data_IF_160783249879
#
_entry.id   IF_160783249879
#
_cell.length_a   1.000
_cell.length_b   1.000
_cell.length_c   1.000
_cell.angle_alpha   90.00
_cell.angle_beta   90.00
_cell.angle_gamma   90.00
#
_symmetry.space_group_name_H-M   'P 1'
#
loop_
_entity.id
_entity.type
_entity.pdbx_description
1 polymer ?
#
# COMPACT_ATOMS: atom_id res chain seq x y z
N UNK A 1 -78.85 6.08 -62.77
CA UNK A 1 -79.39 6.14 -63.74
C UNK A 1 -79.93 7.90 -63.73
N UNK A 2 -78.86 8.99 -63.52
CA UNK A 2 -79.30 10.04 -63.71
C UNK A 2 -79.96 10.49 -64.80
N UNK A 3 -80.82 11.07 -65.63
CA UNK A 3 -81.31 11.57 -66.52
C UNK A 3 -80.17 13.04 -66.80
N UNK A 4 -79.43 12.82 -67.96
CA UNK A 4 -78.93 13.54 -68.76
C UNK A 4 -79.74 14.64 -69.01
N UNK A 5 -79.94 15.41 -67.98
CA UNK A 5 -80.79 17.11 -68.86
C UNK A 5 -79.98 17.79 -69.69
N UNK A 6 -80.57 18.00 -70.63
CA UNK A 6 -80.03 18.84 -71.75
C UNK A 6 -79.12 20.19 -71.05
N UNK A 7 -78.18 20.98 -71.49
CA UNK A 7 -77.33 21.85 -71.13
C UNK A 7 -78.05 23.31 -71.16
N UNK A 8 -78.72 23.13 -69.79
CA UNK A 8 -79.33 24.93 -69.66
C UNK A 8 -78.77 25.78 -69.97
N UNK A 9 -78.97 26.83 -71.09
CA UNK A 9 -77.92 27.77 -71.32
C UNK A 9 -77.46 28.09 -70.07
N UNK A 10 -76.26 28.60 -70.00
CA UNK A 10 -75.50 29.32 -69.06
C UNK A 10 -76.83 30.69 -68.67
N UNK A 11 -76.59 30.95 -67.08
CA UNK A 11 -77.66 31.99 -66.42
C UNK A 11 -76.74 33.24 -66.97
N UNK A 12 -75.49 33.67 -67.62
CA UNK A 12 -75.13 34.53 -67.95
C UNK A 12 -75.75 34.49 -69.88
N UNK A 13 -75.27 33.54 -70.01
CA UNK A 13 -76.00 33.45 -71.65
C UNK A 13 -77.72 34.50 -71.91
N UNK A 14 -78.16 33.83 -70.61
CA UNK A 14 -79.74 34.07 -70.97
C UNK A 14 -79.65 35.19 -70.55
N UNK A 15 -78.96 35.74 -69.78
CA UNK A 15 -79.03 37.74 -69.71
C UNK A 15 -78.36 38.07 -70.50
N UNK A 16 -77.19 37.84 -71.38
CA UNK A 16 -76.58 39.01 -72.57
C UNK A 16 -77.97 38.82 -73.42
N UNK A 17 -78.30 37.19 -73.67
CA UNK A 17 -79.45 37.25 -74.68
C UNK A 17 -80.94 37.91 -74.28
N UNK A 18 -81.06 38.11 -73.18
CA UNK A 18 -82.40 39.12 -73.03
C UNK A 18 -82.17 40.85 -73.09
N UNK A 19 -80.81 41.20 -72.43
CA UNK A 19 -80.15 42.42 -72.71
C UNK A 19 -80.28 42.62 -73.87
N UNK A 20 -79.56 41.67 -74.95
CA UNK A 20 -79.80 42.43 -76.78
C UNK A 20 -81.40 42.34 -76.63
N UNK A 21 -82.01 41.36 -76.55
CA UNK A 21 -82.98 41.63 -76.89
C UNK A 21 -84.37 43.02 -76.46
N UNK A 22 -84.16 43.52 -75.09
CA UNK A 22 -84.43 44.64 -75.06
C UNK A 22 -83.78 45.70 -75.65
N UNK A 23 -82.64 46.33 -75.62
CA UNK A 23 -82.19 47.07 -76.99
C UNK A 23 -82.34 46.98 -78.22
N UNK A 24 -82.51 45.58 -78.53
CA UNK A 24 -83.38 45.97 -79.73
C UNK A 24 -84.80 46.49 -79.54
N UNK A 25 -85.75 46.03 -78.49
CA UNK A 25 -87.08 46.41 -79.01
C UNK A 25 -86.82 48.08 -78.59
N UNK A 26 -85.78 48.35 -77.49
CA UNK A 26 -85.86 49.97 -77.63
C UNK A 26 -85.62 50.62 -78.98
N UNK A 27 -84.62 50.18 -79.85
CA UNK A 27 -84.01 50.46 -80.66
C UNK A 27 -85.76 50.72 -81.86
N UNK A 28 -86.29 49.37 -81.96
CA UNK A 28 -87.60 49.47 -82.58
C UNK A 28 -88.48 50.60 -81.80
N UNK A 29 -88.81 50.54 -80.85
CA UNK A 29 -89.26 52.07 -80.05
C UNK A 29 -89.26 53.30 -80.35
N UNK A 30 -87.71 53.34 -80.10
CA UNK A 30 -87.01 55.31 -81.21
C UNK A 30 -87.49 54.92 -82.46
N UNK A 31 -87.50 54.07 -83.40
CA UNK A 31 -87.59 54.34 -84.88
C UNK A 31 -88.80 54.51 -85.11
N UNK A 32 -89.97 53.89 -84.08
CA UNK A 32 -91.21 54.04 -84.36
C UNK A 32 -91.98 56.13 -83.89
N UNK A 33 -90.79 56.19 -82.74
CA UNK A 33 -90.85 57.44 -82.30
C UNK A 33 -90.29 58.56 -83.20
N UNK A 34 -89.36 58.47 -83.83
CA UNK A 34 -88.71 59.24 -85.17
C UNK A 34 -89.66 59.32 -86.63
N UNK A 35 -90.34 57.86 -86.34
CA UNK A 35 -90.81 58.28 -88.13
C UNK A 35 -92.66 58.66 -87.93
N UNK A 36 -93.10 59.20 -86.79
CA UNK A 36 -94.36 59.36 -86.42
C UNK A 36 -95.54 58.30 -86.80
N UNK A 37 -95.51 57.08 -86.90
CA UNK A 37 -96.28 55.99 -86.81
C UNK A 37 -97.15 56.17 -85.81
N UNK A 38 -97.85 55.04 -85.98
CA UNK A 38 -99.42 55.43 -85.07
C UNK A 38 -98.89 54.38 -83.51
N UNK A 39 -98.95 54.89 -82.50
CA UNK A 39 -98.77 54.22 -80.90
C UNK A 39 -98.55 52.69 -80.86
N UNK A 40 -99.91 51.94 -81.79
CA UNK A 40 -100.93 50.78 -81.96
C UNK A 40 -99.65 49.90 -81.01
N UNK A 41 -98.41 49.15 -81.75
CA UNK A 41 -97.81 48.79 -81.45
C UNK A 41 -97.07 48.76 -80.52
N UNK A 42 -96.70 49.77 -79.59
CA UNK A 42 -96.21 50.10 -78.70
C UNK A 42 -96.85 49.67 -76.99
N UNK A 43 -97.82 49.03 -76.84
CA UNK A 43 -98.27 48.28 -76.00
C UNK A 43 -97.33 46.52 -76.00
N UNK A 44 -97.38 46.39 -77.19
CA UNK A 44 -96.95 45.21 -77.34
C UNK A 44 -95.72 44.89 -77.04
N UNK A 45 -94.96 46.05 -77.67
CA UNK A 45 -93.08 45.84 -77.69
C UNK A 45 -93.32 46.20 -76.45
N UNK A 46 -93.80 46.97 -75.22
CA UNK A 46 -94.05 47.51 -74.06
C UNK A 46 -93.93 46.15 -73.29
N UNK A 47 -95.26 45.13 -73.62
CA UNK A 47 -95.32 43.85 -72.70
C UNK A 47 -93.81 42.89 -73.03
N UNK A 48 -93.25 42.96 -73.89
CA UNK A 48 -92.16 42.30 -74.68
C UNK A 48 -90.66 42.05 -73.86
N UNK A 49 -90.98 43.49 -73.28
CA UNK A 49 -89.90 44.14 -72.76
C UNK A 49 -89.88 44.04 -71.13
N UNK A 50 -91.40 44.20 -70.45
CA UNK A 50 -91.39 44.19 -69.33
C UNK A 50 -91.19 42.34 -69.23
N UNK A 51 -91.54 41.86 -69.90
CA UNK A 51 -91.47 40.01 -69.95
C UNK A 51 -89.46 40.04 -69.82
N UNK A 52 -89.04 40.43 -70.93
CA UNK A 52 -87.33 40.10 -71.03
C UNK A 52 -87.00 40.86 -69.51
N UNK A 53 -86.98 42.20 -68.96
CA UNK A 53 -87.07 42.62 -67.68
C UNK A 53 -87.29 41.34 -66.78
N UNK A 54 -88.30 40.48 -66.70
CA UNK A 54 -88.64 40.17 -65.54
C UNK A 54 -87.76 38.41 -65.71
N UNK A 55 -87.56 38.23 -66.86
CA UNK A 55 -86.55 37.38 -67.14
C UNK A 55 -85.42 37.58 -66.82
N UNK A 56 -84.84 38.93 -67.42
CA UNK A 56 -83.33 38.88 -66.53
C UNK A 56 -83.11 39.12 -64.95
N UNK A 57 -84.26 39.94 -64.39
CA UNK A 57 -84.28 39.51 -63.40
C UNK A 57 -84.03 38.14 -62.52
N UNK A 58 -84.99 37.33 -62.87
CA UNK A 58 -84.92 35.72 -62.44
C UNK A 58 -83.14 35.32 -63.11
N UNK A 59 -82.85 35.73 -64.29
CA UNK A 59 -81.65 35.01 -64.36
C UNK A 59 -80.53 35.42 -63.54
N UNK A 60 -80.32 37.04 -63.33
CA UNK A 60 -79.72 37.79 -62.54
C UNK A 60 -79.61 36.78 -61.07
N UNK A 61 -80.77 36.67 -60.31
CA UNK A 61 -81.25 35.80 -59.31
C UNK A 61 -80.65 34.36 -59.24
N UNK A 62 -80.65 33.74 -60.31
CA UNK A 62 -79.99 32.43 -60.42
C UNK A 62 -78.41 32.39 -60.88
N UNK A 63 -77.68 33.75 -61.28
CA UNK A 63 -76.25 33.75 -61.15
C UNK A 63 -75.87 34.07 -59.88
N UNK A 64 -76.87 35.06 -58.65
CA UNK A 64 -76.28 35.38 -57.68
C UNK A 64 -76.47 33.74 -56.59
N UNK A 65 -77.59 33.11 -56.80
CA UNK A 65 -77.71 31.89 -56.25
C UNK A 65 -76.81 30.82 -56.72
N UNK A 66 -75.99 30.53 -57.45
CA UNK A 66 -75.11 29.98 -58.12
C UNK A 66 -73.86 30.50 -57.20
N UNK A 67 -73.59 31.75 -57.36
CA UNK A 67 -72.20 32.35 -56.81
C UNK A 67 -72.37 32.03 -55.22
N UNK A 68 -73.56 32.00 -54.63
CA UNK A 68 -73.57 31.53 -53.20
C UNK A 68 -73.69 30.41 -52.81
N UNK A 69 -73.94 29.29 -53.95
CA UNK A 69 -73.72 27.54 -53.72
C UNK A 69 -72.15 27.51 -53.89
N UNK A 70 -71.69 28.22 -54.72
CA UNK A 70 -70.31 27.85 -54.73
C UNK A 70 -69.05 28.29 -53.82
N UNK A 71 -69.58 29.79 -53.34
CA UNK A 71 -68.96 29.98 -52.59
C UNK A 71 -69.05 29.53 -50.89
N UNK A 72 -70.20 28.70 -50.82
CA UNK A 72 -70.66 28.09 -49.55
C UNK A 72 -69.06 26.79 -49.95
N UNK A 73 -69.33 25.60 -51.12
CA UNK A 73 -68.87 24.88 -51.42
C UNK A 73 -67.12 24.97 -51.27
N UNK A 74 -67.07 26.20 -51.56
CA UNK A 74 -65.48 26.47 -51.58
C UNK A 74 -64.84 26.98 -49.77
N UNK A 75 -65.87 27.24 -48.94
CA UNK A 75 -65.89 27.67 -47.78
C UNK A 75 -65.88 26.08 -47.06
N UNK A 76 -66.72 25.62 -47.21
CA UNK A 76 -67.25 24.12 -46.42
C UNK A 76 -65.70 23.18 -46.94
N UNK A 77 -65.19 23.03 -47.72
CA UNK A 77 -64.28 22.78 -48.36
C UNK A 77 -62.83 23.08 -48.28
N UNK A 78 -62.63 24.49 -47.43
CA UNK A 78 -61.65 25.30 -46.84
C UNK A 78 -61.35 24.95 -45.76
N UNK A 79 -62.75 24.53 -44.53
CA UNK A 79 -62.27 24.61 -42.92
C UNK A 79 -61.66 23.17 -43.21
N UNK A 80 -62.03 21.78 -43.56
CA UNK A 80 -61.05 20.86 -43.56
C UNK A 80 -60.02 21.03 -43.93
N UNK A 81 -59.51 21.59 -44.75
CA UNK A 81 -58.05 21.92 -45.17
C UNK A 81 -56.98 22.85 -44.16
N UNK A 82 -58.12 23.65 -43.80
CA UNK A 82 -57.32 24.56 -42.87
C UNK A 82 -56.90 23.99 -41.49
N UNK A 83 -57.98 23.10 -40.82
CA UNK A 83 -58.09 21.75 -39.92
C UNK A 83 -56.49 20.94 -40.57
N UNK A 84 -56.47 20.62 -41.25
CA UNK A 84 -55.43 19.50 -41.60
C UNK A 84 -54.11 20.07 -41.95
N UNK A 85 -54.27 21.24 -42.21
CA UNK A 85 -53.13 22.41 -42.26
C UNK A 85 -52.24 22.66 -40.76
N UNK A 86 -53.45 22.85 -40.08
CA UNK A 86 -53.02 22.96 -38.27
C UNK A 86 -51.66 22.05 -37.99
N UNK A 87 -52.84 20.75 -38.22
CA UNK A 87 -52.02 19.64 -37.66
C UNK A 87 -51.00 19.30 -38.51
N UNK A 88 -50.35 19.53 -39.40
CA UNK A 88 -49.31 18.94 -40.24
C UNK A 88 -48.36 20.22 -40.18
N UNK A 89 -48.51 21.83 -39.27
CA UNK A 89 -48.34 22.73 -38.56
C UNK A 89 -47.43 21.89 -37.32
N UNK A 90 -48.33 21.59 -36.44
CA UNK A 90 -48.45 21.03 -34.96
C UNK A 90 -47.16 20.23 -35.06
N UNK A 91 -47.54 19.12 -36.15
CA UNK A 91 -46.59 18.07 -36.06
C UNK A 91 -45.13 18.45 -36.74
N UNK A 92 -44.86 19.45 -37.63
CA UNK A 92 -43.51 19.56 -37.88
C UNK A 92 -42.99 20.35 -36.82
N UNK A 93 -43.38 21.01 -35.85
CA UNK A 93 -43.14 21.73 -35.19
C UNK A 93 -42.43 20.28 -34.19
N UNK A 94 -43.53 19.44 -33.81
CA UNK A 94 -43.14 18.32 -32.38
C UNK A 94 -42.11 17.77 -32.84
N UNK A 95 -42.16 17.68 -34.55
CA UNK A 95 -40.67 16.98 -35.07
C UNK A 95 -39.62 17.43 -34.70
N UNK A 96 -39.64 19.28 -35.09
CA UNK A 96 -38.45 19.65 -34.68
C UNK A 96 -38.17 20.05 -33.53
N UNK A 97 -38.77 19.83 -32.69
CA UNK A 97 -38.66 19.34 -31.01
C UNK A 97 -38.05 18.29 -30.90
N UNK A 98 -37.99 17.44 -31.10
CA UNK A 98 -37.69 16.39 -31.03
C UNK A 98 -36.31 15.97 -31.78
N UNK A 99 -36.23 16.73 -32.91
CA UNK A 99 -34.81 16.64 -33.62
C UNK A 99 -33.61 17.07 -32.65
N UNK A 100 -33.68 18.78 -32.32
CA UNK A 100 -33.67 19.45 -31.23
C UNK A 100 -32.84 18.77 -29.87
N UNK A 101 -33.93 18.41 -29.77
CA UNK A 101 -33.67 17.23 -28.35
C UNK A 101 -32.53 16.09 -28.83
N UNK A 102 -33.36 15.47 -29.80
CA UNK A 102 -32.05 14.10 -30.25
C UNK A 102 -30.83 15.28 -30.58
N UNK A 103 -30.39 15.80 -30.84
CA UNK A 103 -29.00 16.65 -31.42
C UNK A 103 -28.63 16.94 -29.90
N UNK A 104 -29.44 17.82 -29.20
CA UNK A 104 -28.53 17.81 -27.92
C UNK A 104 -27.89 16.71 -26.82
N UNK A 105 -28.89 15.71 -26.78
CA UNK A 105 -28.60 14.50 -26.46
C UNK A 105 -26.96 13.94 -27.13
N UNK A 106 -27.13 14.05 -28.38
CA UNK A 106 -26.13 13.59 -29.19
C UNK A 106 -24.86 14.28 -28.88
N UNK A 107 -24.99 15.52 -28.76
CA UNK A 107 -24.07 16.46 -28.83
C UNK A 107 -23.06 16.10 -27.13
N UNK A 108 -23.91 15.80 -26.47
CA UNK A 108 -23.50 15.36 -25.41
C UNK A 108 -22.27 14.39 -25.31
N UNK A 109 -20.83 15.32 -24.62
CA UNK A 109 -19.62 14.89 -24.70
C UNK A 109 -19.49 14.00 -23.46
N UNK A 110 -19.62 13.21 -23.05
CA UNK A 110 -18.90 12.80 -21.97
C UNK A 110 -17.02 12.57 -22.18
N UNK A 111 -17.02 12.13 -20.66
CA UNK A 111 -14.68 12.21 -20.97
C UNK A 111 -15.02 10.77 -21.47
N UNK A 112 -15.87 9.65 -22.07
CA UNK A 112 -15.22 8.72 -22.97
C UNK A 112 -15.52 9.06 -23.79
N UNK A 113 -14.78 8.72 -25.29
CA UNK A 113 -13.95 8.10 -25.46
C UNK A 113 -12.25 8.03 -24.58
N UNK A 114 -12.15 9.61 -24.49
CA UNK A 114 -10.65 9.89 -24.71
C UNK A 114 -10.03 9.38 -22.94
N UNK A 115 -10.38 8.59 -22.27
CA UNK A 115 -10.14 7.89 -21.40
C UNK A 115 -8.74 6.94 -21.55
N UNK A 116 -7.31 7.49 -20.99
CA UNK A 116 -6.49 6.28 -20.86
C UNK A 116 -6.80 5.21 -20.30
N UNK A 117 -6.95 4.21 -20.61
CA UNK A 117 -7.32 2.97 -20.59
C UNK A 117 -5.62 1.94 -20.31
N UNK A 118 -6.00 0.68 -19.35
CA UNK A 118 -5.38 -0.28 -19.71
C UNK A 118 -5.63 -0.93 -21.05
N UNK A 119 -4.89 -1.52 -21.96
CA UNK A 119 -4.71 -2.21 -22.80
C UNK A 119 -5.61 -3.13 -22.73
N UNK A 120 -6.51 -4.00 -23.40
CA UNK A 120 -6.97 -5.18 -23.39
C UNK A 120 -6.70 -6.80 -22.91
N UNK A 121 -5.36 -6.40 -23.93
CA UNK A 121 -4.46 -7.15 -23.20
C UNK A 121 -3.53 -7.40 -22.14
N UNK A 122 -3.13 -6.40 -21.54
CA UNK A 122 -2.59 -6.26 -20.12
C UNK A 122 -4.27 -6.85 -19.20
N UNK A 123 -5.37 -6.29 -19.56
CA UNK A 123 -6.46 -6.39 -18.85
C UNK A 123 -6.49 -7.78 -18.72
N UNK A 124 -6.62 -8.60 -20.07
CA UNK A 124 -6.92 -10.33 -19.85
C UNK A 124 -5.61 -11.02 -18.98
N UNK A 125 -4.17 -10.26 -19.31
CA UNK A 125 -3.47 -10.92 -18.21
C UNK A 125 -3.70 -10.88 -16.66
N UNK A 126 -3.88 -9.58 -16.24
CA UNK A 126 -3.86 -9.42 -15.05
C UNK A 126 -5.09 -9.20 -14.19
N UNK A 127 -5.83 -8.97 -14.82
CA UNK A 127 -7.36 -8.76 -13.96
C UNK A 127 -7.65 -10.18 -13.42
N UNK A 128 -7.94 -10.22 -11.78
CA UNK A 128 -8.25 -11.66 -11.06
C UNK A 128 -9.64 -12.11 -11.75
N UNK A 129 -10.12 -13.38 -11.58
CA UNK A 129 -11.04 -14.01 -12.43
C UNK A 129 -12.51 -13.57 -12.12
N UNK A 130 -12.34 -13.10 -10.96
CA UNK A 130 -13.78 -12.81 -10.20
C UNK A 130 -14.35 -11.44 -10.86
N UNK A 131 -13.14 -10.61 -11.11
CA UNK A 131 -13.73 -8.97 -12.15
C UNK A 131 -13.84 -9.57 -13.72
N UNK A 132 -12.87 -10.53 -13.94
CA UNK A 132 -13.28 -11.26 -15.78
C UNK A 132 -14.90 -11.90 -15.64
N UNK A 133 -15.34 -12.75 -14.42
CA UNK A 133 -16.58 -13.52 -14.61
C UNK A 133 -17.68 -12.69 -14.25
N UNK A 134 -17.84 -11.80 -13.77
CA UNK A 134 -18.68 -10.93 -13.73
C UNK A 134 -19.70 -9.84 -15.08
N UNK A 135 -20.62 -10.49 -15.31
CA UNK A 135 -21.72 -9.89 -16.91
C UNK A 135 -22.42 -8.73 -16.35
N UNK A 136 -22.23 -7.41 -16.56
CA UNK A 136 -22.47 -6.20 -15.98
C UNK A 136 -23.44 -5.76 -17.10
N UNK A 137 -23.31 -6.11 -18.43
CA UNK A 137 -23.85 -5.23 -19.45
C UNK A 137 -24.54 -6.48 -20.67
N UNK A 138 -25.69 -5.93 -21.39
CA UNK A 138 -25.82 -7.42 -22.28
C UNK A 138 -25.06 -7.29 -23.42
N UNK A 139 -24.68 -6.09 -23.70
CA UNK A 139 -23.66 -6.08 -24.86
C UNK A 139 -22.11 -6.25 -24.41
N UNK A 140 -21.55 -6.88 -25.30
CA UNK A 140 -20.34 -7.33 -24.99
C UNK A 140 -19.23 -6.53 -25.07
N UNK A 141 -19.33 -5.49 -25.82
CA UNK A 141 -18.20 -4.62 -25.99
C UNK A 141 -18.46 -3.31 -24.94
N UNK A 142 -19.78 -2.79 -23.83
CA UNK A 142 -19.95 -2.30 -23.18
C UNK A 142 -19.39 -3.34 -21.98
N UNK A 143 -19.93 -4.24 -21.79
CA UNK A 143 -19.51 -4.99 -20.80
C UNK A 143 -17.98 -5.35 -20.40
N UNK A 144 -17.41 -5.35 -21.94
CA UNK A 144 -15.56 -5.51 -21.54
C UNK A 144 -15.12 -4.50 -20.91
N UNK A 145 -15.57 -2.70 -21.58
CA UNK A 145 -15.25 -1.50 -20.84
C UNK A 145 -15.52 -1.52 -19.36
N UNK A 146 -16.93 -2.19 -18.87
CA UNK A 146 -16.89 -1.66 -17.93
C UNK A 146 -16.40 -2.62 -16.54
N UNK A 147 -16.23 -3.67 -17.22
CA UNK A 147 -14.86 -4.78 -16.41
C UNK A 147 -14.09 -4.23 -16.78
N UNK A 148 -13.06 -3.46 -17.86
CA UNK A 148 -11.40 -2.97 -17.62
C UNK A 148 -11.58 -1.67 -16.68
N UNK A 149 -12.88 -0.79 -16.42
CA UNK A 149 -13.11 0.03 -15.80
C UNK A 149 -12.76 -0.40 -14.01
N UNK A 150 -13.80 -1.21 -14.26
CA UNK A 150 -13.63 -1.94 -12.65
C UNK A 150 -12.47 -2.19 -12.01
N UNK A 151 -11.35 -3.23 -13.27
CA UNK A 151 -10.01 -3.42 -13.05
C UNK A 151 -9.32 -2.21 -12.45
N UNK A 152 -9.47 -1.48 -13.54
CA UNK A 152 -8.45 -0.34 -13.13
C UNK A 152 -8.71 0.47 -11.98
N UNK A 153 -10.34 0.84 -11.67
CA UNK A 153 -10.47 0.97 -10.14
C UNK A 153 -10.10 0.04 -8.99
N UNK A 154 -10.00 -1.04 -8.94
CA UNK A 154 -9.17 -1.91 -8.06
C UNK A 154 -8.05 -1.75 -8.04
N UNK A 155 -7.46 -2.17 -9.08
CA UNK A 155 -5.70 -1.46 -8.75
C UNK A 155 -5.58 -0.14 -8.32
N UNK A 156 -6.01 0.92 -8.79
CA UNK A 156 -5.92 2.63 -8.54
C UNK A 156 -6.24 2.30 -7.11
N UNK A 157 -7.49 1.67 -6.06
CA UNK A 157 -7.63 1.60 -4.86
C UNK A 157 -6.20 0.81 -3.96
N UNK A 158 -6.04 -0.20 -4.28
CA UNK A 158 -4.63 -0.94 -4.05
C UNK A 158 -3.40 -0.47 -3.74
N UNK A 159 -2.69 0.87 -5.42
CA UNK A 159 -1.68 1.80 -5.21
C UNK A 159 -2.22 2.65 -4.03
N UNK A 160 -3.48 3.10 -3.91
CA UNK A 160 -3.56 4.47 -2.97
C UNK A 160 -3.30 3.73 -1.39
N UNK A 161 -3.54 2.95 -1.32
CA UNK A 161 -3.48 1.85 0.31
C UNK A 161 -2.10 1.72 0.40
N UNK A 162 -1.50 1.09 0.03
CA UNK A 162 -0.04 0.90 -0.28
C UNK A 162 0.93 2.14 -0.43
N UNK A 163 0.26 3.31 -1.02
CA UNK A 163 0.87 4.53 -0.65
C UNK A 163 0.92 4.98 0.37
N UNK A 164 -0.36 5.05 0.83
CA UNK A 164 -0.64 5.42 2.13
C UNK A 164 0.01 4.47 3.73
N UNK A 165 0.49 3.38 3.54
CA UNK A 165 0.85 2.37 4.34
C UNK A 165 2.47 2.33 3.89
N UNK A 166 3.11 3.04 3.04
CA UNK A 166 4.59 3.47 3.02
C UNK A 166 4.77 4.87 3.08
N UNK A 167 3.46 5.91 2.99
CA UNK A 167 3.78 7.52 3.50
C UNK A 167 4.17 6.92 5.29
N UNK A 168 3.11 6.33 5.79
CA UNK A 168 2.96 6.39 7.42
C UNK A 168 4.10 5.82 8.19
N UNK A 169 4.63 4.64 7.36
CA UNK A 169 5.99 4.35 7.57
C UNK A 169 7.34 4.92 7.68
N UNK A 170 7.43 5.79 6.32
CA UNK A 170 8.14 7.09 6.04
C UNK A 170 8.07 7.86 7.44
N UNK A 171 7.07 8.27 7.96
CA UNK A 171 6.86 9.06 8.95
C UNK A 171 7.62 8.77 10.49
N UNK A 172 7.09 7.79 10.62
CA UNK A 172 7.67 6.85 11.53
C UNK A 172 9.14 6.93 11.77
N UNK A 173 9.83 6.85 10.64
CA UNK A 173 10.88 6.24 10.47
C UNK A 173 11.59 7.39 10.57
N UNK A 174 11.49 8.74 9.89
CA UNK A 174 11.60 10.71 10.48
C UNK A 174 11.44 10.66 11.83
N UNK A 175 10.71 10.11 12.56
CA UNK A 175 10.67 10.60 13.53
C UNK A 175 11.56 9.84 14.60
N UNK A 176 11.82 8.37 14.36
CA UNK A 176 12.91 7.26 15.12
C UNK A 176 14.26 8.00 15.18
N UNK A 177 14.48 8.34 13.94
CA UNK A 177 15.72 9.18 13.23
C UNK A 177 15.52 10.69 13.89
N UNK A 178 14.93 11.13 13.96
CA UNK A 178 15.49 12.60 14.79
C UNK A 178 15.14 12.24 16.20
N UNK A 179 14.73 11.53 16.93
CA UNK A 179 15.22 10.96 18.25
C UNK A 179 16.22 10.33 18.32
N UNK A 180 16.58 9.70 17.81
CA UNK A 180 18.10 8.66 17.26
C UNK A 180 19.22 10.31 17.39
N UNK A 181 18.78 10.80 16.78
CA UNK A 181 19.99 12.11 16.55
C UNK A 181 19.97 13.30 17.44
N UNK A 182 18.54 13.05 18.50
CA UNK A 182 18.22 14.03 18.97
C UNK A 182 19.27 13.50 20.76
N UNK A 183 19.28 11.81 20.85
CA UNK A 183 20.13 11.29 21.60
C UNK A 183 21.70 11.59 21.73
N UNK A 184 21.89 11.47 20.15
CA UNK A 184 23.14 11.59 20.18
C UNK A 184 23.76 12.99 19.89
N UNK A 185 22.87 13.69 19.86
CA UNK A 185 23.06 15.48 20.41
C UNK A 185 23.65 15.50 21.86
N UNK A 186 22.50 14.67 22.33
CA UNK A 186 22.71 15.02 24.13
C UNK A 186 23.76 14.01 24.88
N UNK A 187 24.30 13.01 24.45
CA UNK A 187 25.49 12.43 24.28
C UNK A 187 26.70 13.00 25.03
N UNK A 188 27.37 13.86 23.90
CA UNK A 188 28.41 14.84 24.50
C UNK A 188 28.04 15.61 26.13
N UNK A 189 27.53 15.82 25.73
CA UNK A 189 26.84 16.64 27.30
C UNK A 189 26.76 16.09 28.62
N UNK A 190 26.18 14.66 28.22
CA UNK A 190 25.85 14.04 29.30
C UNK A 190 27.33 13.46 30.50
N UNK A 191 28.36 13.29 28.62
CA UNK A 191 30.02 12.55 28.80
C UNK A 191 30.76 13.75 29.42
N UNK A 192 30.36 14.66 28.90
CA UNK A 192 31.23 16.41 30.11
C UNK A 192 30.87 16.31 31.31
N UNK A 193 29.28 16.13 31.08
CA UNK A 193 29.03 15.93 32.95
C UNK A 193 29.37 15.10 34.06
N UNK A 194 29.71 13.81 33.14
CA UNK A 194 30.33 12.71 34.11
C UNK A 194 31.79 13.08 34.15
N UNK A 195 32.63 13.34 33.01
CA UNK A 195 33.80 13.74 33.13
C UNK A 195 34.31 14.52 34.61
N UNK A 196 33.14 15.65 34.25
CA UNK A 196 33.66 16.86 35.55
C UNK A 196 33.37 15.91 36.88
N UNK A 197 31.69 15.42 36.95
CA UNK A 197 31.82 14.32 38.28
C UNK A 197 32.74 13.45 38.27
N UNK A 198 33.74 13.00 37.74
CA UNK A 198 34.52 11.87 37.84
C UNK A 198 35.66 12.62 38.41
N UNK A 199 36.23 13.99 37.77
CA UNK A 199 37.44 14.32 38.14
C UNK A 199 38.08 14.58 39.74
N UNK A 200 37.76 15.01 40.36
CA UNK A 200 37.53 14.87 41.89
C UNK A 200 38.47 13.61 42.25
N UNK A 201 37.94 12.39 42.29
CA UNK A 201 37.60 10.84 42.19
C UNK A 201 39.38 10.62 41.76
N UNK A 202 39.19 11.03 40.20
CA UNK A 202 40.40 10.97 39.38
C UNK A 202 41.50 11.59 40.20
N UNK A 203 41.47 12.72 40.56
CA UNK A 203 42.65 13.23 41.54
C UNK A 203 42.84 12.38 42.69
N UNK A 204 42.34 12.22 43.10
CA UNK A 204 42.51 11.15 44.17
C UNK A 204 43.30 10.30 44.12
N UNK A 205 42.64 9.37 43.22
CA UNK A 205 42.98 7.99 43.21
C UNK A 205 44.42 8.03 41.96
N UNK A 206 44.76 9.25 41.92
CA UNK A 206 46.05 9.56 40.71
C UNK A 206 45.74 8.87 39.35
N UNK A 207 44.95 8.36 39.24
CA UNK A 207 44.77 7.14 37.89
C UNK A 207 45.31 7.68 36.73
N UNK A 208 46.11 7.32 35.57
CA UNK A 208 46.53 7.55 34.79
C UNK A 208 45.90 7.86 33.71
N UNK A 209 46.11 9.33 33.17
CA UNK A 209 44.83 9.66 31.75
C UNK A 209 44.47 8.87 30.51
N UNK A 210 43.28 8.27 31.36
CA UNK A 210 42.81 7.02 29.65
C UNK A 210 43.52 7.29 28.24
N UNK A 211 44.05 8.64 27.89
CA UNK A 211 44.93 8.69 26.31
C UNK A 211 46.08 8.04 26.23
N UNK A 212 46.41 7.22 26.97
CA UNK A 212 47.25 6.09 26.89
C UNK A 212 46.90 5.09 26.87
N UNK A 213 45.60 4.57 27.01
CA UNK A 213 45.55 3.29 26.68
C UNK A 213 45.28 2.80 24.96
N UNK A 214 45.97 2.47 24.85
CA UNK A 214 46.14 2.19 23.01
C UNK A 214 45.67 0.42 23.30
N UNK A 215 44.69 0.73 23.56
CA UNK A 215 43.45 -0.77 23.26
C UNK A 215 43.01 -1.17 22.34
N UNK A 216 43.94 -2.32 22.13
CA UNK A 216 43.55 -2.88 20.45
C UNK A 216 42.64 -2.42 19.61
N UNK A 217 42.43 -1.68 18.29
CA UNK A 217 41.32 -1.75 17.49
C UNK A 217 40.07 -2.80 17.55
N UNK A 218 40.88 -3.85 18.02
CA UNK A 218 40.42 -5.41 17.56
C UNK A 218 39.65 -5.64 18.83
N UNK A 219 39.53 -4.93 20.25
CA UNK A 219 38.77 -4.46 21.42
C UNK A 219 37.33 -4.19 21.18
N UNK A 220 37.39 -3.11 20.28
CA UNK A 220 36.03 -2.76 19.80
C UNK A 220 34.91 -3.29 19.22
N UNK A 221 35.39 -4.69 18.62
CA UNK A 221 34.31 -5.21 17.85
C UNK A 221 34.36 -6.86 18.74
N UNK A 222 34.52 -6.83 19.70
CA UNK A 222 34.33 -8.08 20.63
C UNK A 222 33.17 -7.86 21.22
N UNK A 223 32.93 -8.84 21.62
CA UNK A 223 31.10 -9.18 22.22
C UNK A 223 31.29 -8.52 23.75
N UNK A 224 29.88 -7.94 24.04
CA UNK A 224 29.92 -7.22 25.42
C UNK A 224 30.62 -8.72 26.44
N UNK A 225 30.39 -9.41 26.80
CA UNK A 225 31.09 -10.87 27.65
C UNK A 225 32.73 -10.87 27.16
N UNK A 226 32.72 -11.12 25.87
CA UNK A 226 34.70 -11.06 26.12
C UNK A 226 35.26 -9.80 26.27
N UNK A 227 34.97 -8.74 25.76
CA UNK A 227 35.10 -6.84 26.26
C UNK A 227 35.49 -6.82 27.63
N UNK A 228 33.93 -7.77 28.96
CA UNK A 228 34.64 -7.93 29.76
C UNK A 228 35.89 -8.65 30.82
N UNK A 229 35.54 -9.86 29.86
CA UNK A 229 36.87 -10.33 30.12
C UNK A 229 38.41 -10.06 29.97
N UNK A 230 38.20 -9.49 28.70
CA UNK A 230 39.44 -8.75 28.28
C UNK A 230 40.03 -7.47 29.39
N UNK A 231 38.72 -6.71 29.36
CA UNK A 231 38.96 -5.32 30.62
C UNK A 231 39.43 -6.04 31.97
N UNK A 232 39.00 -6.85 32.15
CA UNK A 232 39.30 -7.40 33.65
C UNK A 232 40.94 -8.14 33.65
N UNK A 233 41.16 -8.77 32.90
CA UNK A 233 42.71 -9.10 32.30
C UNK A 233 43.68 -8.46 32.26
N UNK A 234 43.12 -7.47 31.18
CA UNK A 234 43.99 -6.05 31.24
C UNK A 234 44.03 -5.41 32.99
N UNK A 235 43.13 -4.96 33.16
CA UNK A 235 43.18 -4.53 34.67
C UNK A 235 44.22 -5.13 35.74
N UNK A 236 44.03 -5.92 35.70
CA UNK A 236 44.81 -7.30 36.44
C UNK A 236 46.20 -6.81 36.26
N UNK A 237 46.59 -7.77 34.65
CA UNK A 237 48.15 -7.04 34.74
C UNK A 237 48.32 -5.92 34.48
N UNK A 238 47.99 -4.87 34.84
CA UNK A 238 48.10 -3.51 34.64
C UNK A 238 48.32 -3.33 36.51
N UNK A 239 47.77 -3.67 37.32
CA UNK A 239 47.79 -2.97 38.78
C UNK A 239 48.35 -4.21 38.80
N UNK A 240 48.73 -5.34 39.15
CA UNK A 240 50.07 -6.23 39.85
C UNK A 240 50.88 -6.57 38.93
N UNK A 241 51.20 -5.74 38.08
CA UNK A 241 52.19 -6.07 36.91
C UNK A 241 52.32 -7.75 36.83
N UNK A 242 51.27 -8.59 36.97
CA UNK A 242 51.11 -10.10 36.36
C UNK A 242 51.88 -10.69 35.06
N UNK A 243 52.40 -11.62 35.25
CA UNK A 243 53.13 -11.97 33.72
C UNK A 243 52.05 -13.02 33.01
N UNK A 244 51.22 -12.05 32.66
CA UNK A 244 50.27 -12.83 31.37
C UNK A 244 50.35 -11.66 30.10
N UNK A 245 50.15 -12.29 28.89
CA UNK A 245 49.65 -11.69 28.16
C UNK A 245 48.31 -11.54 27.28
N UNK A 246 47.61 -10.94 27.11
CA UNK A 246 46.08 -10.77 26.38
C UNK A 246 46.40 -10.28 24.74
N UNK A 247 45.83 -11.61 23.52
CA UNK A 247 45.49 -10.68 22.49
C UNK A 247 44.00 -11.33 21.72
N UNK A 248 43.76 -10.07 20.97
CA UNK A 248 42.68 -10.62 20.71
C UNK A 248 43.12 -11.33 19.31
N UNK A 249 42.53 -12.64 18.85
CA UNK A 249 42.48 -13.45 17.61
C UNK A 249 41.38 -13.26 16.84
N UNK A 250 41.64 -13.46 15.34
CA UNK A 250 40.40 -13.99 14.67
C UNK A 250 40.58 -13.00 13.61
N UNK A 251 39.29 -12.67 12.90
CA UNK A 251 38.94 -12.71 11.54
C UNK A 251 38.21 -10.95 11.38
N UNK A 252 39.37 -10.24 11.14
CA UNK A 252 38.75 -8.57 11.71
C UNK A 252 37.30 -8.37 10.52
N UNK A 253 37.32 -8.78 9.31
CA UNK A 253 36.66 -8.80 8.62
C UNK A 253 35.31 -9.27 8.44
N UNK A 254 35.37 -10.68 9.64
CA UNK A 254 33.80 -11.61 9.51
C UNK A 254 33.03 -10.43 11.35
N UNK A 255 34.43 -10.39 11.75
CA UNK A 255 33.46 -9.43 12.60
C UNK A 255 33.22 -7.93 12.70
N UNK A 256 33.95 -7.41 11.68
CA UNK A 256 32.80 -6.17 11.19
C UNK A 256 31.92 -6.14 10.45
N UNK A 257 31.32 -7.45 9.58
CA UNK A 257 30.53 -7.88 9.26
C UNK A 257 29.36 -8.50 10.07
N UNK A 258 29.89 -8.75 11.12
CA UNK A 258 28.46 -9.59 12.34
C UNK A 258 28.19 -7.88 13.05
N UNK A 259 29.35 -7.39 13.48
CA UNK A 259 28.53 -5.52 13.54
C UNK A 259 28.20 -4.98 13.08
N UNK A 260 28.26 -5.66 11.58
CA UNK A 260 27.01 -4.46 10.57
C UNK A 260 25.76 -5.33 10.90
N UNK A 261 25.58 -6.79 10.61
CA UNK A 261 24.55 -7.51 10.54
C UNK A 261 23.45 -7.47 11.84
N UNK A 262 24.33 -7.39 13.33
CA UNK A 262 23.63 -6.72 14.40
C UNK A 262 23.10 -5.57 14.37
N UNK A 263 23.58 -4.72 13.64
CA UNK A 263 22.90 -2.95 13.93
C UNK A 263 21.63 -3.16 12.54
N UNK A 264 21.84 -3.68 11.68
CA UNK A 264 20.51 -4.22 10.49
C UNK A 264 19.86 -4.48 11.32
N UNK A 265 19.69 -5.81 11.98
CA UNK A 265 18.60 -6.70 12.43
C UNK A 265 18.21 -5.54 13.72
N UNK A 266 18.96 -5.24 14.64
CA UNK A 266 18.20 -4.26 15.83
C UNK A 266 17.50 -3.08 14.86
N UNK A 267 17.87 -2.68 13.62
CA UNK A 267 16.73 -1.78 13.06
C UNK A 267 15.15 -2.31 12.25
N UNK A 268 15.30 -3.78 11.98
CA UNK A 268 14.38 -4.39 12.05
C UNK A 268 13.35 -4.88 13.00
N UNK A 269 13.95 -5.22 13.68
CA UNK A 269 13.23 -5.81 15.21
C UNK A 269 12.16 -4.62 15.87
N UNK A 270 12.52 -2.97 15.37
CA UNK A 270 12.18 -2.16 16.32
C UNK A 270 10.41 -1.97 15.44
N UNK A 271 10.24 -2.23 14.21
CA UNK A 271 9.40 -2.03 13.14
C UNK A 271 8.46 -3.77 12.53
N UNK A 272 8.27 -4.20 13.55
CA UNK A 272 7.34 -5.35 13.47
C UNK A 272 6.03 -5.31 14.23
N UNK A 273 4.78 -4.44 13.86
CA UNK A 273 3.63 -4.65 13.89
C UNK A 273 3.11 -4.90 12.85
N UNK A 274 2.97 -6.24 12.37
CA UNK A 274 1.62 -6.85 11.40
C UNK A 274 1.87 -6.69 9.82
N UNK A 275 3.02 -7.11 9.55
CA UNK A 275 2.77 -8.46 8.36
C UNK A 275 3.29 -9.24 8.40
N UNK A 276 2.78 -11.02 8.49
CA UNK A 276 3.19 -12.30 8.44
C UNK A 276 3.56 -12.27 6.74
N UNK A 277 4.37 -12.16 6.05
CA UNK A 277 4.93 -12.61 4.95
C UNK A 277 6.17 -13.56 5.16
N UNK A 278 5.32 -14.88 5.25
CA UNK A 278 6.21 -15.92 4.73
C UNK A 278 7.17 -16.12 4.16
N UNK A 279 8.67 -15.01 3.94
CA UNK A 279 9.49 -15.78 3.71
C UNK A 279 9.97 -16.85 4.38
N UNK A 280 9.37 -18.09 2.92
CA UNK A 280 10.44 -19.64 3.32
C UNK A 280 11.43 -18.77 3.81
N UNK A 281 11.70 -19.55 4.83
CA UNK A 281 12.75 -20.11 5.77
C UNK A 281 13.41 -21.02 4.99
N UNK A 282 14.47 -21.05 4.14
CA UNK A 282 14.92 -22.11 3.71
C UNK A 282 15.42 -23.29 4.72
N UNK A 283 14.69 -24.17 4.66
CA UNK A 283 14.47 -25.50 5.42
C UNK A 283 15.94 -25.85 5.38
N UNK A 284 17.54 -25.10 6.32
CA UNK A 284 18.64 -25.59 6.60
C UNK A 284 18.02 -26.73 7.45
N UNK A 285 18.86 -28.32 6.80
CA UNK A 285 19.23 -29.59 7.54
C UNK A 285 18.97 -29.11 8.70
N UNK A 286 18.97 -29.88 9.78
CA UNK A 286 19.10 -30.19 11.19
C UNK A 286 20.59 -30.46 11.46
N UNK A 287 20.76 -28.95 11.45
CA UNK A 287 22.52 -28.75 11.69
C UNK A 287 22.40 -28.60 12.84
N UNK A 288 22.63 -29.29 14.04
CA UNK A 288 23.47 -28.71 15.46
C UNK A 288 24.71 -28.15 15.13
N UNK A 289 25.10 -28.14 14.57
CA UNK A 289 26.59 -27.11 13.96
C UNK A 289 25.92 -25.27 13.70
N UNK A 290 24.51 -25.61 13.26
CA UNK A 290 24.30 -24.21 13.32
C UNK A 290 23.90 -23.48 15.31
N UNK A 291 23.71 -24.17 16.22
CA UNK A 291 23.17 -23.93 16.96
C UNK A 291 25.25 -22.69 18.38
N UNK A 292 25.70 -23.74 17.75
CA UNK A 292 27.19 -23.96 18.66
C UNK A 292 27.79 -22.56 17.67
N UNK A 293 27.44 -21.52 16.82
CA UNK A 293 28.00 -20.17 16.15
C UNK A 293 28.90 -19.83 16.83
N UNK A 294 30.09 -19.74 16.71
CA UNK A 294 30.77 -19.08 17.51
C UNK A 294 30.85 -17.57 16.83
N UNK A 295 31.91 -16.40 17.74
CA UNK A 295 32.18 -15.32 17.64
C UNK A 295 33.20 -15.02 16.42
N UNK A 296 33.38 -14.43 15.65
CA UNK A 296 34.75 -14.39 14.47
C UNK A 296 35.64 -14.12 15.53
N UNK A 297 35.68 -13.87 16.00
CA UNK A 297 36.88 -13.22 17.64
C UNK A 297 37.05 -13.71 18.72
N UNK A 298 38.04 -14.80 18.91
CA UNK A 298 38.54 -14.91 20.08
C UNK A 298 39.66 -14.36 21.02
N UNK A 299 39.14 -14.66 22.55
CA UNK A 299 40.67 -13.78 23.52
C UNK A 299 41.75 -15.08 23.50
N UNK A 300 42.48 -14.83 23.78
CA UNK A 300 43.47 -15.97 23.59
C UNK A 300 44.63 -15.16 24.88
N UNK A 301 44.50 -15.73 26.28
CA UNK A 301 45.45 -15.43 27.27
C UNK A 301 46.55 -16.23 27.81
N UNK A 302 48.22 -16.05 27.26
CA UNK A 302 49.04 -15.99 27.94
C UNK A 302 49.21 -15.66 29.37
N UNK A 303 49.51 -17.13 29.73
CA UNK A 303 49.81 -17.26 31.09
C UNK A 303 51.68 -17.65 31.38
N UNK A 304 52.51 -17.27 31.91
CA UNK A 304 53.75 -17.46 32.14
C UNK A 304 54.20 -17.90 34.01
N UNK A 305 54.92 -18.68 33.99
CA UNK A 305 55.51 -19.28 35.71
C UNK A 305 56.30 -18.45 36.09
N UNK A 306 56.24 -18.06 37.37
CA UNK A 306 57.00 -16.72 37.98
C UNK A 306 58.38 -17.22 38.27
N UNK A 307 59.05 -18.83 38.18
CA UNK A 307 59.88 -19.03 38.59
C UNK A 307 61.06 -19.19 37.25
N UNK A 308 60.53 -19.43 36.55
CA UNK A 308 61.96 -19.55 35.26
C UNK A 308 61.12 -19.06 33.53
N UNK A 309 61.92 -17.85 32.88
CA UNK A 309 61.51 -17.43 31.33
C UNK A 309 61.62 -19.49 30.66
N UNK A 310 60.86 -20.42 30.72
CA UNK A 310 60.87 -21.37 30.16
C UNK A 310 59.42 -21.44 28.93
N UNK A 311 59.69 -21.80 28.04
CA UNK A 311 58.91 -21.18 26.75
C UNK A 311 57.31 -21.67 26.67
N UNK A 312 56.95 -22.92 27.68
CA UNK A 312 55.22 -23.44 27.87
C UNK A 312 54.43 -22.62 28.75
N UNK A 313 54.01 -21.18 27.69
CA UNK A 313 53.24 -20.88 28.41
C UNK A 313 51.79 -21.10 28.44
N UNK A 314 50.97 -20.76 29.06
CA UNK A 314 49.27 -21.93 29.36
C UNK A 314 48.95 -20.70 28.27
N UNK A 315 48.42 -21.30 27.46
CA UNK A 315 47.33 -20.58 25.94
C UNK A 315 46.11 -21.31 26.18
N UNK A 316 45.20 -19.77 26.80
CA UNK A 316 43.91 -19.97 27.18
C UNK A 316 43.02 -19.59 25.74
N UNK A 317 42.49 -19.59 25.05
CA UNK A 317 41.45 -19.36 24.60
C UNK A 317 40.01 -19.35 24.67
N UNK A 318 39.50 -18.02 24.80
CA UNK A 318 37.97 -17.78 24.90
C UNK A 318 37.30 -17.67 23.61
N UNK A 319 35.98 -18.61 23.86
CA UNK A 319 35.44 -18.62 22.88
C UNK A 319 33.75 -17.67 23.21
N UNK A 320 33.08 -17.64 21.89
CA UNK A 320 31.98 -17.09 22.72
C UNK A 320 30.75 -17.19 21.77
N UNK A 321 29.51 -18.27 22.37
CA UNK A 321 28.71 -18.56 21.61
C UNK A 321 27.57 -17.61 21.11
N UNK A 322 27.48 -17.21 20.50
CA UNK A 322 26.45 -16.68 20.12
C UNK A 322 25.04 -16.90 20.05
N UNK A 323 24.47 -17.54 20.00
CA UNK A 323 22.88 -17.55 19.73
C UNK A 323 22.55 -18.31 21.35
N UNK A 324 23.91 -19.17 21.98
CA UNK A 324 23.50 -19.83 23.34
C UNK A 324 23.96 -18.64 24.46
N UNK A 325 24.66 -17.49 24.10
CA UNK A 325 24.89 -16.52 25.02
C UNK A 325 26.04 -17.06 26.06
N UNK A 326 26.99 -18.00 25.65
CA UNK A 326 27.58 -18.94 26.76
C UNK A 326 29.63 -18.50 26.17
N UNK A 327 30.58 -17.97 27.01
CA UNK A 327 31.48 -17.90 27.17
C UNK A 327 32.10 -19.52 27.04
N UNK A 328 33.12 -19.99 26.18
CA UNK A 328 33.66 -21.13 26.28
C UNK A 328 35.24 -21.08 26.42
N UNK A 329 36.09 -21.52 27.53
CA UNK A 329 37.08 -21.72 27.11
C UNK A 329 38.02 -22.89 27.14
N UNK A 330 39.13 -23.20 26.26
CA UNK A 330 39.84 -24.21 25.88
C UNK A 330 41.44 -23.74 26.14
N UNK A 331 41.90 -24.94 26.09
CA UNK A 331 43.07 -25.27 25.90
C UNK A 331 43.84 -25.46 24.90
N UNK A 332 45.00 -24.56 24.18
CA UNK A 332 45.36 -25.09 22.97
C UNK A 332 46.36 -26.20 22.85
N UNK A 333 47.03 -26.28 24.03
CA UNK A 333 48.27 -27.89 23.90
C UNK A 333 47.18 -28.84 24.27
N UNK A 334 46.43 -29.61 23.80
CA UNK A 334 45.79 -30.35 24.34
C UNK A 334 45.10 -31.18 23.56
N UNK A 335 45.57 -31.67 22.33
CA UNK A 335 45.06 -32.50 21.31
C UNK A 335 44.06 -34.13 22.33
N UNK A 336 44.75 -34.23 23.44
CA UNK A 336 44.49 -35.13 24.37
C UNK A 336 42.89 -34.77 24.94
N UNK A 337 41.88 -36.05 24.97
CA UNK A 337 40.65 -35.97 25.00
C UNK A 337 40.18 -35.47 26.55
N UNK A 338 38.60 -35.36 26.61
CA UNK A 338 38.14 -34.35 27.91
C UNK A 338 38.62 -34.75 29.45
N UNK A 339 39.20 -35.76 29.45
CA UNK A 339 39.64 -36.13 30.41
C UNK A 339 41.04 -36.06 31.18
N UNK A 340 41.74 -34.73 30.71
CA UNK A 340 42.97 -34.39 30.75
C UNK A 340 42.71 -32.65 31.04
N UNK A 341 41.95 -32.09 31.12
CA UNK A 341 41.46 -30.80 31.25
C UNK A 341 41.88 -30.16 32.58
N UNK A 342 42.87 -29.62 32.36
CA UNK A 342 43.96 -28.75 33.45
C UNK A 342 42.71 -27.40 34.00
N UNK A 343 41.55 -27.42 33.45
CA UNK A 343 40.44 -27.05 33.79
C UNK A 343 39.09 -27.05 33.97
N UNK A 344 39.35 -28.68 34.68
CA UNK A 344 38.07 -28.93 34.79
C UNK A 344 38.06 -29.14 36.64
N UNK A 345 37.07 -28.88 37.06
CA UNK A 345 36.85 -28.88 38.30
C UNK A 345 38.29 -27.77 38.99
N UNK A 346 38.15 -26.55 38.37
CA UNK A 346 39.17 -25.67 38.88
C UNK A 346 38.63 -24.62 40.23
N UNK A 347 37.17 -25.26 40.44
CA UNK A 347 36.17 -24.87 41.64
C UNK A 347 35.19 -26.05 41.88
N UNK A 348 34.82 -26.29 42.92
CA UNK A 348 34.10 -27.37 43.24
C UNK A 348 32.49 -27.37 42.21
N UNK A 349 32.28 -28.71 41.53
CA UNK A 349 31.25 -28.68 40.82
C UNK A 349 30.92 -27.63 39.48
N UNK A 350 32.56 -27.60 39.07
CA UNK A 350 32.25 -26.73 37.89
C UNK A 350 33.40 -27.75 37.16
N UNK A 351 32.68 -28.96 36.26
CA UNK A 351 32.93 -30.16 35.01
C UNK A 351 32.93 -29.19 33.75
N UNK A 352 32.31 -28.19 33.48
CA UNK A 352 32.38 -27.34 31.94
C UNK A 352 31.09 -28.69 31.02
N UNK A 353 30.78 -29.78 31.76
CA UNK A 353 29.83 -30.50 30.57
C UNK A 353 27.94 -30.33 30.82
N UNK A 354 27.78 -29.13 32.12
CA UNK A 354 26.36 -28.66 31.63
C UNK A 354 25.95 -27.42 31.53
N UNK A 355 25.20 -26.96 30.58
CA UNK A 355 25.30 -25.28 30.02
C UNK A 355 24.75 -24.39 31.85
N UNK A 356 25.04 -23.11 31.65
CA UNK A 356 25.38 -22.47 33.05
C UNK A 356 24.11 -21.63 32.76
N UNK A 357 23.53 -21.21 31.80
CA UNK A 357 21.76 -20.89 32.36
C UNK A 357 21.04 -21.75 31.68
N UNK A 358 19.67 -21.23 32.19
CA UNK A 358 18.34 -21.98 32.05
C UNK A 358 17.58 -21.64 30.65
N UNK A 359 18.01 -20.48 30.03
CA UNK A 359 17.96 -20.17 28.80
C UNK A 359 18.94 -20.96 28.10
N UNK A 360 19.90 -21.57 27.97
CA UNK A 360 20.91 -22.03 27.05
C UNK A 360 20.29 -23.72 27.46
N UNK A 361 19.63 -24.29 28.73
CA UNK A 361 18.99 -25.56 28.67
C UNK A 361 17.93 -25.41 28.42
N UNK A 362 17.09 -24.47 27.58
CA UNK A 362 15.90 -24.90 27.30
C UNK A 362 16.07 -24.59 25.84
N UNK A 363 16.94 -23.86 25.05
CA UNK A 363 17.26 -23.70 23.67
C UNK A 363 17.72 -25.38 23.11
N UNK A 364 18.83 -26.12 24.44
CA UNK A 364 19.00 -26.96 23.60
C UNK A 364 18.19 -28.10 23.70
N UNK A 365 17.08 -28.25 24.45
CA UNK A 365 16.27 -29.04 24.92
C UNK A 365 16.73 -30.36 25.81
N UNK A 366 15.66 -31.36 25.94
CA UNK A 366 15.61 -32.33 26.38
C UNK A 366 16.74 -33.00 27.14
N UNK A 367 17.97 -33.04 26.21
CA UNK A 367 19.15 -33.96 26.25
C UNK A 367 20.26 -33.02 27.40
N UNK A 368 20.32 -32.38 27.76
CA UNK A 368 20.89 -31.29 28.73
C UNK A 368 22.29 -30.83 28.73
N UNK A 369 22.74 -32.17 27.55
CA UNK A 369 24.61 -31.83 27.44
C UNK A 369 25.24 -31.48 26.92
N UNK A 370 26.38 -30.30 26.86
CA UNK A 370 26.78 -29.44 26.43
C UNK A 370 27.64 -30.64 25.36
N UNK A 371 27.75 -30.70 23.77
CA UNK A 371 28.34 -31.03 23.03
C UNK A 371 29.65 -31.54 23.19
N UNK A 372 29.97 -32.30 23.58
CA UNK A 372 31.46 -33.29 24.46
C UNK A 372 32.60 -32.91 23.62
N UNK A 373 31.94 -33.31 22.15
CA UNK A 373 33.35 -33.56 21.01
C UNK A 373 34.43 -31.81 20.97
N UNK A 374 33.66 -30.80 21.71
CA UNK A 374 34.01 -29.63 21.76
C UNK A 374 35.67 -29.69 22.85
N UNK A 375 36.50 -28.86 22.38
CA UNK A 375 37.65 -28.52 23.49
C UNK A 375 37.26 -27.48 24.13
N UNK A 376 36.59 -26.85 23.71
CA UNK A 376 35.77 -25.91 24.47
C UNK A 376 34.83 -25.71 25.38
N UNK A 377 34.71 -25.44 26.73
CA UNK A 377 33.68 -25.95 27.59
C UNK A 377 33.48 -24.99 28.55
N UNK A 378 32.19 -24.61 28.72
CA UNK A 378 30.96 -23.29 29.48
C UNK A 378 31.58 -23.83 30.82
N UNK A 379 32.37 -23.08 31.61
CA UNK A 379 32.94 -23.13 32.51
C UNK A 379 32.15 -21.89 33.43
N UNK A 380 31.36 -22.54 34.85
CA UNK A 380 30.56 -21.44 35.51
C UNK A 380 31.32 -20.23 36.06
N UNK A 381 32.91 -20.54 36.11
CA UNK A 381 33.69 -19.13 36.34
C UNK A 381 34.20 -18.42 35.28
N UNK A 382 34.48 -19.25 34.12
CA UNK A 382 34.41 -18.15 33.01
C UNK A 382 32.92 -17.39 32.53
N UNK A 383 32.06 -17.67 33.20
CA UNK A 383 30.81 -17.34 32.74
C UNK A 383 30.98 -15.71 34.12
N UNK A 384 31.28 -15.78 34.83
CA UNK A 384 31.08 -14.87 35.64
C UNK A 384 32.29 -13.82 35.79
N UNK A 385 33.48 -14.57 34.83
CA UNK A 385 34.09 -13.25 34.57
C UNK A 385 33.88 -12.71 33.58
N UNK A 386 33.13 -12.84 32.70
CA UNK A 386 32.29 -12.44 31.31
C UNK A 386 31.68 -11.45 31.93
N UNK A 387 31.25 -11.27 33.21
CA UNK A 387 29.98 -10.24 33.84
C UNK A 387 28.22 -10.95 33.57
N UNK A 388 28.57 -12.23 32.92
CA UNK A 388 27.05 -12.99 32.70
C UNK A 388 26.79 -13.57 34.13
N UNK A 389 25.71 -13.64 35.20
CA UNK A 389 25.20 -13.52 36.25
C UNK A 389 24.75 -15.20 36.09
N UNK A 390 25.54 -16.08 36.43
CA UNK A 390 24.82 -17.62 36.79
C UNK A 390 24.18 -17.38 38.03
N UNK A 391 22.74 -17.43 37.46
CA UNK A 391 21.91 -17.77 38.87
C UNK A 391 21.68 -19.62 39.50
N UNK A 392 21.90 -19.39 40.70
CA UNK A 392 22.15 -20.62 41.47
C UNK A 392 20.53 -21.49 40.95
N UNK A 393 20.18 -22.26 40.85
CA UNK A 393 18.96 -23.05 40.57
C UNK A 393 18.47 -23.16 41.60
N UNK A 394 16.98 -22.61 41.68
CA UNK A 394 16.52 -22.50 42.88
C UNK A 394 15.84 -23.93 42.40
N UNK A 395 15.71 -24.86 43.98
CA UNK A 395 15.30 -25.78 43.80
C UNK A 395 13.74 -25.26 44.13
N UNK A 396 12.87 -26.14 43.02
CA UNK A 396 11.55 -26.22 42.93
C UNK A 396 11.21 -27.17 43.75
N UNK A 397 10.64 -26.56 44.94
CA UNK A 397 10.19 -27.13 45.90
C UNK A 397 10.72 -28.26 47.27
N UNK A 398 10.97 -27.10 48.38
CA UNK A 398 11.34 -27.74 49.50
C UNK A 398 9.64 -27.95 50.38
N UNK A 399 9.57 -29.46 50.22
CA UNK A 399 8.50 -29.68 51.44
C UNK A 399 9.32 -30.39 52.36
N UNK A 400 9.24 -29.92 53.50
CA UNK A 400 10.21 -30.54 55.08
C UNK A 400 11.19 -29.51 55.68
N UNK A 401 10.54 -28.99 56.27
CA UNK A 401 11.38 -28.38 57.34
C UNK A 401 12.64 -28.64 57.51
N UNK A 402 13.69 -27.51 57.72
CA UNK A 402 14.59 -27.35 58.43
C UNK A 402 14.92 -25.94 58.19
N UNK A 403 14.95 -25.16 59.14
CA UNK A 403 15.81 -23.39 59.34
C UNK A 403 17.25 -23.89 59.71
N UNK A 404 18.08 -23.12 58.33
CA UNK A 404 19.15 -22.81 58.61
C UNK A 404 19.51 -21.65 57.77
N UNK A 405 19.38 -20.54 58.53
CA UNK A 405 19.38 -19.12 57.35
C UNK A 405 21.10 -19.64 56.79
N UNK A 406 20.63 -19.46 55.50
CA UNK A 406 22.53 -19.33 54.83
C UNK A 406 22.16 -17.52 54.33
N UNK A 407 23.00 -16.95 55.28
CA UNK A 407 23.27 -15.71 54.59
C UNK A 407 24.97 -15.41 53.87
N UNK A 408 24.84 -16.30 52.92
CA UNK A 408 26.10 -16.36 52.44
C UNK A 408 26.09 -15.83 50.29
N UNK A 409 25.07 -15.77 50.45
CA UNK A 409 25.55 -14.60 48.94
C UNK A 409 26.52 -13.99 48.62
N UNK A 410 26.53 -12.81 49.66
CA UNK A 410 28.04 -11.97 49.32
C UNK A 410 29.82 -12.72 49.39
N UNK A 411 29.37 -14.35 49.64
CA UNK A 411 30.67 -14.50 49.90
C UNK A 411 31.13 -15.57 48.49
N UNK A 412 29.86 -15.93 47.63
CA UNK A 412 30.37 -16.59 46.31
C UNK A 412 31.10 -15.33 45.78
N UNK A 413 30.83 -14.50 45.07
CA UNK A 413 31.85 -13.73 44.22
C UNK A 413 33.03 -13.47 44.43
N UNK A 414 33.47 -13.43 45.43
CA UNK A 414 34.80 -13.51 45.86
C UNK A 414 35.79 -14.32 45.54
N UNK A 415 34.73 -15.56 45.31
CA UNK A 415 35.84 -16.75 45.29
C UNK A 415 36.13 -16.88 43.25
N UNK A 416 35.26 -15.88 42.54
CA UNK A 416 35.83 -16.40 41.19
C UNK A 416 36.35 -15.03 40.66
N UNK A 417 37.56 -13.96 41.52
CA UNK A 417 38.35 -13.27 41.33
C UNK A 417 39.32 -13.84 40.25
N UNK A 418 39.84 -13.18 39.34
CA UNK A 418 40.66 -12.84 38.45
C UNK A 418 41.92 -13.33 39.18
N UNK A 419 42.66 -12.74 39.72
CA UNK A 419 43.73 -13.71 40.94
C UNK A 419 43.68 -14.96 41.39
N UNK A 420 42.46 -15.11 41.51
CA UNK A 420 41.82 -16.69 42.27
C UNK A 420 42.24 -17.62 40.95
N UNK A 421 41.76 -17.06 40.00
CA UNK A 421 41.37 -17.94 38.97
C UNK A 421 42.59 -18.08 38.61
N UNK A 422 43.68 -17.45 38.45
CA UNK A 422 45.29 -17.60 38.12
C UNK A 422 45.95 -17.95 38.47
N UNK A 423 46.20 -18.18 39.96
CA UNK A 423 46.60 -18.83 41.15
C UNK A 423 46.19 -20.32 40.79
N UNK A 424 44.83 -20.66 41.00
CA UNK A 424 44.69 -22.25 40.79
C UNK A 424 45.55 -22.65 39.44
N UNK A 425 45.16 -22.05 38.28
CA UNK A 425 45.28 -22.51 36.71
C UNK A 425 47.07 -22.86 37.25
N UNK A 426 47.98 -21.82 38.14
CA UNK A 426 49.12 -22.12 38.13
C UNK A 426 49.25 -22.97 39.11
N UNK A 427 48.41 -23.35 40.52
CA UNK A 427 48.14 -24.40 41.01
C UNK A 427 48.23 -25.90 40.40
N UNK A 428 47.37 -26.06 39.73
CA UNK A 428 46.93 -27.31 38.91
C UNK A 428 48.24 -27.74 38.15
N UNK A 429 49.28 -26.72 37.34
CA UNK A 429 50.26 -27.52 37.27
C UNK A 429 51.43 -28.25 37.51
N UNK A 430 51.36 -27.44 38.85
CA UNK A 430 52.45 -27.76 39.98
C UNK A 430 52.48 -29.56 40.39
N UNK A 431 50.91 -29.82 40.14
CA UNK A 431 50.86 -31.35 40.82
C UNK A 431 50.36 -32.33 39.50
#
# INVERSE_FOLDING_TARGET
MEREMAPEKSPLELLRERKSSIEEIISRMLSIKNQGLPKSENRELLTQMFLNFINLRQANRAILMEEERVRRETESSKSPMDLTSLQLHNLTYEKSHYLKATRSSREFKSKYPNIDLISEQDFFRDAPEAIKSQTLSNDASHDLMLKRLNFELHQRKEVCKLRAELEQRKNCLLEANSERAKFLSSLPLHLKSLKKASLPVQNQLSLPNPKKLKYHDLAELLPPPLYVVYSKFMAQKEAFEENIDIEVSGSLKDAQSYARQQAEQNQESSDDDGKRQRKRLKKESSDEAGLYRVHPLKLVLHIYDDETPDPKSHKLEFEYLLKLNVVCVGIEESQDGPEKNILCNLFPDDAGLEPPHQSTKLILGDDHAFDESRTSRPYKWAQHLAGIEVLPEMSLFVTGKNNTQNSDTASVSDHYSVQTVLRRIRAQKKG
#
